data_IF_746069162157
#
_entry.id   IF_746069162157
#
_cell.length_a   1.000
_cell.length_b   1.000
_cell.length_c   1.000
_cell.angle_alpha   90.00
_cell.angle_beta   90.00
_cell.angle_gamma   90.00
#
_symmetry.space_group_name_H-M   'P 1'
#
loop_
_entity.id
_entity.type
_entity.pdbx_description
1 polymer ?
#
# COMPACT_ATOMS: atom_id res chain seq x y z
N UNK A 1 -20.90 0.69 -13.94
CA UNK A 1 -19.44 0.80 -14.72
C UNK A 1 -19.44 3.22 -14.63
N UNK A 2 -19.39 2.98 -13.70
CA UNK A 2 -18.81 5.12 -13.72
C UNK A 2 -17.89 5.34 -14.24
N UNK A 3 -17.82 5.79 -15.49
CA UNK A 3 -16.23 6.15 -16.38
C UNK A 3 -16.48 7.46 -15.21
N UNK A 4 -14.85 7.13 -14.47
CA UNK A 4 -14.99 8.23 -14.19
C UNK A 4 -14.51 9.23 -14.84
N UNK A 5 -15.52 10.64 -15.12
CA UNK A 5 -14.44 11.53 -15.27
C UNK A 5 -13.21 11.96 -15.01
N UNK A 6 -12.43 11.56 -15.87
CA UNK A 6 -11.17 11.87 -15.76
C UNK A 6 -11.18 13.72 -15.78
N UNK A 7 -11.66 14.53 -14.82
CA UNK A 7 -11.67 16.08 -14.92
C UNK A 7 -10.33 16.22 -15.30
N UNK A 8 -10.16 17.16 -16.49
CA UNK A 8 -9.12 17.49 -17.08
C UNK A 8 -8.42 18.73 -15.88
N UNK A 9 -8.09 18.00 -14.68
CA UNK A 9 -7.54 19.12 -14.19
C UNK A 9 -5.96 19.10 -15.07
N UNK A 10 -5.74 20.65 -15.19
CA UNK A 10 -4.24 20.64 -16.38
C UNK A 10 -3.35 20.32 -15.05
N UNK A 11 -2.89 19.75 -15.49
CA UNK A 11 -1.38 18.58 -15.33
C UNK A 11 -0.39 20.17 -15.49
N UNK A 12 -0.55 20.94 -14.15
CA UNK A 12 0.82 22.03 -14.49
C UNK A 12 1.55 21.69 -14.11
N UNK A 13 2.20 20.72 -14.70
CA UNK A 13 3.67 20.94 -14.60
C UNK A 13 4.12 21.90 -14.85
N UNK A 14 5.51 21.92 -13.94
CA UNK A 14 5.91 23.79 -14.00
C UNK A 14 6.29 23.86 -15.09
N UNK A 15 5.83 25.34 -15.91
CA UNK A 15 6.19 25.52 -17.30
C UNK A 15 7.19 24.65 -18.27
N UNK A 16 7.28 23.85 -18.58
CA UNK A 16 8.81 23.40 -19.66
C UNK A 16 8.09 24.24 -20.72
N UNK A 17 9.31 25.11 -20.95
CA UNK A 17 8.89 26.02 -21.86
C UNK A 17 9.37 25.26 -23.25
N UNK A 18 9.56 23.47 -23.30
CA UNK A 18 9.90 22.80 -23.93
C UNK A 18 8.65 22.43 -24.48
N UNK A 19 8.56 21.98 -26.22
CA UNK A 19 7.57 21.23 -26.98
C UNK A 19 8.45 20.21 -26.81
N UNK A 20 8.37 19.07 -25.88
CA UNK A 20 9.56 18.41 -26.15
C UNK A 20 9.23 16.75 -26.06
N UNK A 21 9.89 16.56 -27.52
CA UNK A 21 9.74 14.88 -27.75
C UNK A 21 11.10 14.36 -27.28
N UNK A 22 11.28 14.68 -26.03
CA UNK A 22 12.54 14.14 -25.22
C UNK A 22 12.26 14.27 -23.54
N UNK A 23 13.24 13.69 -22.74
CA UNK A 23 13.21 13.36 -21.29
C UNK A 23 12.75 14.50 -20.39
N UNK A 24 11.59 14.49 -19.69
CA UNK A 24 11.43 15.72 -18.86
C UNK A 24 12.58 15.60 -17.39
N UNK A 25 14.06 16.09 -17.88
CA UNK A 25 15.06 16.11 -17.11
C UNK A 25 15.06 16.77 -16.05
N UNK A 26 14.30 17.66 -15.37
CA UNK A 26 14.22 18.19 -14.46
C UNK A 26 12.71 17.85 -13.38
N UNK A 27 12.54 17.13 -13.68
CA UNK A 27 10.91 16.80 -12.75
C UNK A 27 11.29 15.98 -11.63
N UNK A 28 11.11 16.07 -10.73
CA UNK A 28 11.01 14.24 -9.36
C UNK A 28 10.26 14.10 -9.48
N UNK A 29 10.08 13.00 -8.88
CA UNK A 29 8.37 12.28 -8.57
C UNK A 29 9.01 11.85 -7.36
N UNK A 30 7.98 11.50 -6.56
CA UNK A 30 7.91 10.60 -5.18
C UNK A 30 6.78 9.21 -5.51
N UNK A 31 6.92 8.43 -5.42
CA UNK A 31 6.42 6.88 -5.47
C UNK A 31 6.13 6.44 -3.85
N UNK A 32 5.26 6.48 -3.20
CA UNK A 32 4.92 5.58 -2.23
C UNK A 32 4.25 4.56 -2.14
N UNK A 33 4.99 3.35 -2.26
CA UNK A 33 4.61 1.74 -2.30
C UNK A 33 5.32 1.14 -3.54
N UNK A 34 5.65 0.45 -3.31
CA UNK A 34 6.85 -0.27 -4.54
C UNK A 34 6.37 -1.21 -4.45
N UNK A 35 4.68 -2.15 -4.01
CA UNK A 35 4.15 -3.23 -4.48
C UNK A 35 3.22 -2.89 -5.68
N UNK A 36 2.46 -3.94 -6.22
CA UNK A 36 1.34 -3.95 -6.94
C UNK A 36 1.54 -2.47 -7.93
N UNK A 37 0.87 -1.79 -7.76
CA UNK A 37 0.99 -0.88 -8.66
C UNK A 37 1.87 0.22 -8.95
N UNK A 38 2.38 -0.06 -7.50
CA UNK A 38 3.71 0.93 -7.44
C UNK A 38 5.23 0.44 -8.54
N UNK A 39 4.78 -1.18 -8.71
CA UNK A 39 5.67 -1.90 -9.60
C UNK A 39 6.08 -1.77 -11.22
N UNK A 40 4.30 -1.67 -11.54
CA UNK A 40 4.24 -0.97 -12.83
C UNK A 40 4.62 0.51 -13.47
N UNK A 41 3.94 1.30 -12.17
CA UNK A 41 4.41 2.83 -11.88
C UNK A 41 6.04 3.35 -12.29
N UNK A 42 6.56 2.36 -11.67
CA UNK A 42 8.13 2.84 -11.81
C UNK A 42 8.70 2.54 -12.96
N UNK A 43 8.05 1.21 -14.16
CA UNK A 43 8.98 0.72 -14.83
C UNK A 43 7.92 1.86 -15.88
N UNK A 44 6.94 2.43 -15.75
CA UNK A 44 6.17 3.20 -16.69
C UNK A 44 6.91 4.75 -16.55
N UNK A 45 7.34 5.14 -15.55
CA UNK A 45 7.85 6.58 -15.48
C UNK A 45 9.45 6.69 -16.22
N UNK A 46 9.85 5.48 -15.84
CA UNK A 46 11.63 5.69 -16.36
C UNK A 46 11.43 5.01 -17.70
N UNK A 47 10.24 4.66 -18.22
CA UNK A 47 10.09 4.18 -19.26
C UNK A 47 9.99 5.03 -20.79
N UNK A 48 8.93 6.02 -19.83
CA UNK A 48 8.35 7.64 -20.57
C UNK A 48 9.18 8.75 -20.19
N UNK A 49 10.60 8.55 -19.65
CA UNK A 49 11.82 9.39 -19.70
C UNK A 49 11.80 10.23 -18.14
N UNK A 50 11.12 9.82 -17.18
CA UNK A 50 11.31 10.11 -15.74
C UNK A 50 12.67 9.63 -14.86
N UNK A 51 13.44 10.24 -14.73
CA UNK A 51 14.93 9.80 -14.20
C UNK A 51 15.14 10.03 -12.71
N UNK A 52 14.08 11.21 -12.36
CA UNK A 52 14.72 11.28 -11.13
C UNK A 52 13.33 10.83 -10.35
N UNK A 53 13.20 9.58 -9.34
CA UNK A 53 12.27 9.56 -8.44
C UNK A 53 12.96 8.73 -7.34
N UNK A 54 12.07 9.46 -6.57
CA UNK A 54 12.46 8.83 -5.02
C UNK A 54 10.80 7.59 -4.57
N UNK A 55 11.42 6.58 -4.07
CA UNK A 55 11.04 5.28 -3.76
C UNK A 55 10.78 5.25 -2.26
N UNK A 56 9.48 5.07 -1.36
CA UNK A 56 9.12 4.78 -0.38
C UNK A 56 8.22 3.26 -0.18
N UNK A 57 8.44 2.58 0.33
CA UNK A 57 8.51 1.59 1.02
C UNK A 57 8.65 0.79 2.49
N UNK A 58 7.86 0.89 2.97
CA UNK A 58 8.23 -0.02 4.17
C UNK A 58 7.89 -1.63 4.26
N UNK A 59 7.35 -1.97 3.12
CA UNK A 59 6.93 -3.45 3.26
C UNK A 59 8.60 -4.06 3.07
N UNK A 60 8.99 -5.26 3.56
CA UNK A 60 9.76 -6.28 2.75
C UNK A 60 8.99 -7.47 1.72
N UNK A 61 9.76 -7.51 0.86
CA UNK A 61 9.31 -8.31 0.04
C UNK A 61 8.81 -10.31 0.38
N UNK A 62 7.07 -10.46 0.47
CA UNK A 62 6.89 -11.38 0.60
C UNK A 62 6.45 -12.60 -0.62
N UNK A 63 6.78 -14.24 -0.27
CA UNK A 63 6.33 -15.10 -1.50
C UNK A 63 5.37 -14.28 -2.14
N UNK A 64 4.18 -14.48 -1.33
CA UNK A 64 2.81 -13.78 -1.96
C UNK A 64 2.86 -12.39 -3.21
N UNK A 65 4.19 -12.35 -3.18
CA UNK A 65 4.20 -10.89 -4.07
C UNK A 65 4.06 -11.53 -5.23
N UNK A 66 5.25 -12.27 -5.16
CA UNK A 66 5.55 -12.83 -6.48
C UNK A 66 5.03 -13.12 -7.74
N UNK A 67 3.77 -13.19 -7.57
CA UNK A 67 2.73 -13.25 -8.64
C UNK A 67 2.11 -12.48 -9.37
N UNK A 68 2.44 -10.77 -8.99
CA UNK A 68 1.98 -9.69 -9.29
C UNK A 68 3.17 -8.35 -9.83
N UNK A 69 3.86 -8.91 -9.02
CA UNK A 69 5.04 -7.92 -8.49
C UNK A 69 6.68 -8.10 -9.37
N UNK A 70 6.22 -8.22 -10.23
CA UNK A 70 7.71 -8.63 -11.40
C UNK A 70 9.08 -7.81 -11.27
N UNK A 71 9.34 -6.92 -10.28
CA UNK A 71 10.25 -6.11 -9.66
C UNK A 71 10.88 -7.07 -9.06
N UNK A 72 10.35 -8.00 -8.56
CA UNK A 72 11.30 -8.68 -7.27
C UNK A 72 11.10 -10.28 -7.22
N UNK A 73 12.78 -10.63 -7.34
CA UNK A 73 12.55 -11.66 -7.75
C UNK A 73 12.12 -12.80 -6.72
N UNK A 74 12.29 -14.07 -6.63
CA UNK A 74 12.33 -15.14 -5.71
C UNK A 74 13.25 -14.96 -4.60
N UNK A 75 14.23 -14.64 -5.14
CA UNK A 75 15.96 -14.70 -4.35
C UNK A 75 16.31 -13.38 -3.25
N UNK A 76 15.34 -12.59 -3.59
CA UNK A 76 15.08 -11.15 -2.62
C UNK A 76 13.66 -11.28 -1.46
N UNK A 77 12.87 -12.25 -1.56
CA UNK A 77 12.18 -12.75 0.05
C UNK A 77 12.69 -12.04 0.92
N UNK A 78 12.14 -11.38 1.63
CA UNK A 78 12.65 -10.90 2.98
C UNK A 78 13.84 -9.44 3.08
N UNK A 79 14.17 -8.95 1.52
CA UNK A 79 14.38 -7.75 1.17
C UNK A 79 13.54 -6.91 1.12
N UNK A 80 13.95 -5.49 1.69
CA UNK A 80 13.15 -4.42 1.68
C UNK A 80 12.51 -3.77 -0.24
N UNK A 81 11.36 -4.10 0.08
CA UNK A 81 10.69 -3.49 -1.73
C UNK A 81 11.16 -1.99 -2.04
N UNK A 82 11.24 -1.02 -1.23
CA UNK A 82 11.82 -0.11 -2.43
C UNK A 82 13.50 -0.51 -2.49
N UNK A 83 14.29 -0.72 -1.85
CA UNK A 83 15.59 -0.98 -2.35
C UNK A 83 15.86 -2.07 -3.08
N UNK A 84 14.89 -3.16 -3.29
CA UNK A 84 14.84 -4.09 -4.28
C UNK A 84 14.47 -3.54 -6.08
N UNK A 85 13.35 -2.61 -5.87
CA UNK A 85 12.54 -1.87 -6.91
C UNK A 85 13.21 -1.33 -7.38
N UNK A 86 14.42 -0.48 -6.58
CA UNK A 86 15.70 0.48 -7.14
C UNK A 86 16.55 -0.39 -7.88
N UNK A 87 17.44 -1.64 -7.03
CA UNK A 87 18.19 -2.19 -7.63
C UNK A 87 17.57 -3.03 -9.21
N UNK A 88 16.54 -3.74 -9.09
CA UNK A 88 15.74 -3.99 -10.13
C UNK A 88 15.16 -3.24 -11.08
N UNK A 89 14.93 -1.74 -11.48
CA UNK A 89 14.97 -0.60 -12.64
C UNK A 89 16.32 -0.38 -13.12
N UNK A 90 17.55 -0.24 -11.95
CA UNK A 90 18.71 0.12 -12.35
C UNK A 90 19.38 -1.16 -13.95
N UNK A 91 18.56 -2.50 -13.42
CA UNK A 91 19.66 -3.47 -14.21
C UNK A 91 18.86 -2.92 -15.46
N UNK A 92 17.18 -2.30 -16.34
CA UNK A 92 17.26 -2.22 -17.17
C UNK A 92 17.22 -0.49 -17.86
N UNK A 93 17.39 -0.02 -17.24
CA UNK A 93 17.46 1.56 -17.29
C UNK A 93 18.05 2.21 -16.53
N UNK A 94 19.61 2.06 -16.75
CA UNK A 94 20.60 2.40 -15.56
C UNK A 94 20.88 3.76 -15.92
N UNK A 95 20.32 4.65 -16.48
CA UNK A 95 20.44 6.50 -16.63
C UNK A 95 19.27 6.66 -15.38
N UNK A 96 18.46 6.03 -14.44
CA UNK A 96 17.50 6.54 -13.78
C UNK A 96 18.22 6.99 -12.70
N UNK A 97 18.03 8.07 -11.81
CA UNK A 97 18.39 8.27 -10.60
C UNK A 97 17.23 8.06 -9.90
N UNK A 98 17.41 6.69 -9.27
CA UNK A 98 16.56 6.56 -8.01
C UNK A 98 16.77 6.46 -6.35
N UNK A 99 16.32 7.09 -5.70
CA UNK A 99 16.28 6.78 -4.10
C UNK A 99 15.40 6.51 -3.17
N UNK A 100 16.02 5.07 -2.93
CA UNK A 100 14.68 4.18 -2.22
C UNK A 100 14.81 4.58 -0.64
N UNK A 101 13.76 5.00 0.05
CA UNK A 101 13.70 4.71 1.90
C UNK A 101 12.96 3.61 1.93
N UNK A 102 13.52 2.84 3.18
CA UNK A 102 12.39 2.05 3.83
C UNK A 102 12.53 2.40 5.28
N UNK A 103 11.88 3.80 4.84
CA UNK A 103 11.28 4.19 6.37
C UNK A 103 10.39 4.91 5.93
N UNK A 104 9.54 5.76 6.95
CA UNK A 104 8.85 7.09 6.41
C UNK A 104 9.59 8.18 6.84
N UNK A 105 10.27 8.19 5.92
CA UNK A 105 10.91 9.46 5.68
C UNK A 105 10.08 10.07 4.50
N UNK A 106 8.74 11.00 4.26
CA UNK A 106 8.31 12.01 3.21
C UNK A 106 9.29 12.88 3.35
N UNK A 107 10.63 13.39 2.31
CA UNK A 107 11.25 14.65 2.16
C UNK A 107 10.18 15.58 1.96
N UNK A 108 10.50 17.13 1.80
CA UNK A 108 9.72 17.85 1.18
C UNK A 108 10.24 18.00 -0.22
N UNK A 109 9.32 17.29 -0.84
CA UNK A 109 9.77 16.74 -2.69
C UNK A 109 8.86 18.05 -3.32
N UNK A 110 9.40 18.66 -4.13
CA UNK A 110 8.37 19.56 -4.99
C UNK A 110 8.71 18.76 -6.54
N UNK A 111 6.91 18.21 -7.05
CA UNK A 111 6.87 17.43 -7.82
C UNK A 111 5.00 16.58 -7.98
N UNK A 112 5.46 15.33 -7.80
CA UNK A 112 4.14 14.75 -7.98
C UNK A 112 4.45 13.42 -7.12
N UNK A 113 3.10 13.32 -6.07
CA UNK A 113 3.06 12.19 -5.32
C UNK A 113 2.09 10.96 -5.64
N UNK A 114 2.83 9.77 -6.03
CA UNK A 114 2.22 8.58 -6.50
C UNK A 114 1.80 7.41 -5.24
N UNK A 115 0.30 7.57 -5.06
CA UNK A 115 0.20 6.38 -3.31
C UNK A 115 -0.78 5.02 -3.85
N UNK A 116 -0.57 4.37 -3.32
CA UNK A 116 -1.49 3.00 -2.96
C UNK A 116 -1.50 2.28 -2.01
N UNK A 117 -1.37 2.65 -0.73
CA UNK A 117 -0.93 2.67 0.72
C UNK A 117 -1.91 2.40 1.99
N UNK A 118 -2.29 1.21 2.64
CA UNK A 118 -2.87 2.26 4.01
C UNK A 118 -2.45 3.87 4.65
N UNK A 119 -1.18 4.20 4.25
CA UNK A 119 -0.74 5.48 4.26
C UNK A 119 -1.33 6.65 3.51
N UNK A 120 -2.79 6.60 2.61
CA UNK A 120 -3.61 7.25 1.85
C UNK A 120 -3.97 8.42 2.68
N UNK A 121 -4.42 8.59 3.84
CA UNK A 121 -4.90 9.58 4.30
C UNK A 121 -3.63 10.35 4.80
N UNK A 122 -2.68 9.94 5.63
CA UNK A 122 -1.23 10.52 5.92
C UNK A 122 -0.80 11.35 4.99
N UNK A 123 -0.62 10.68 3.89
CA UNK A 123 -0.46 11.15 2.70
C UNK A 123 -0.98 12.54 2.09
N UNK A 124 -2.20 12.35 2.05
CA UNK A 124 -3.32 13.51 1.49
C UNK A 124 -3.00 14.39 2.27
N UNK A 125 -3.36 14.38 3.19
CA UNK A 125 -2.93 15.88 4.37
C UNK A 125 -1.92 16.50 4.01
N UNK A 126 -0.73 15.71 3.89
CA UNK A 126 0.42 16.24 3.81
C UNK A 126 1.25 16.76 2.26
N UNK A 127 -0.09 16.42 1.22
CA UNK A 127 0.15 16.92 -0.11
C UNK A 127 -0.76 18.55 -0.06
N UNK A 128 -1.89 18.19 0.89
CA UNK A 128 -2.51 19.60 0.90
C UNK A 128 -1.96 20.42 1.75
N UNK A 129 -1.38 19.98 2.80
CA UNK A 129 -0.46 20.76 3.51
C UNK A 129 0.58 22.05 2.75
N UNK A 130 0.96 21.08 2.13
CA UNK A 130 2.46 21.57 1.47
C UNK A 130 2.04 22.00 -0.26
N UNK A 131 0.62 21.71 -0.69
CA UNK A 131 0.02 22.61 -1.93
C UNK A 131 0.84 21.33 -2.82
N UNK A 132 1.40 20.10 -2.76
CA UNK A 132 1.41 19.22 -3.89
C UNK A 132 0.72 18.51 -4.53
N UNK A 133 0.79 18.59 -5.90
CA UNK A 133 -0.39 17.48 -6.59
C UNK A 133 -0.08 16.15 -6.71
N UNK A 134 -1.09 15.39 -6.06
CA UNK A 134 -1.34 14.08 -5.61
C UNK A 134 -2.27 13.13 -6.74
N UNK A 135 -1.72 11.80 -7.26
CA UNK A 135 -2.35 11.14 -8.10
C UNK A 135 -2.15 9.69 -7.28
N UNK A 136 -3.71 10.13 -6.71
CA UNK A 136 -4.11 8.67 -5.56
C UNK A 136 -4.60 7.46 -6.62
N UNK A 137 -4.04 6.31 -6.42
CA UNK A 137 -4.75 5.29 -7.07
C UNK A 137 -4.89 3.77 -6.34
N UNK A 138 -5.78 2.78 -6.38
CA UNK A 138 -6.12 1.56 -5.63
C UNK A 138 -6.47 0.35 -6.24
N UNK A 139 -6.73 -0.80 -6.14
CA UNK A 139 -7.45 -1.67 -7.01
C UNK A 139 -7.92 -2.44 -6.03
N UNK A 140 -8.83 -3.36 -6.52
CA UNK A 140 -9.49 -4.09 -5.28
C UNK A 140 -9.88 -5.04 -6.19
N UNK A 141 -9.22 -6.52 -6.66
CA UNK A 141 -9.63 -7.73 -7.60
C UNK A 141 -9.46 -7.33 -9.09
N UNK A 142 -10.84 -7.18 -9.51
CA UNK A 142 -10.92 -6.26 -11.04
C UNK A 142 -11.29 -5.11 -11.43
N UNK A 143 -11.72 -4.04 -10.08
CA UNK A 143 -11.81 -2.69 -10.05
C UNK A 143 -10.33 -1.88 -9.81
N UNK A 144 -10.35 -1.17 -10.37
CA UNK A 144 -9.63 -0.31 -10.23
C UNK A 144 -10.17 1.67 -10.13
N UNK A 145 -9.36 2.22 -9.21
CA UNK A 145 -9.36 3.66 -9.06
C UNK A 145 -8.27 4.75 -9.59
N UNK A 146 -8.40 6.04 -10.26
CA UNK A 146 -7.38 6.80 -10.01
C UNK A 146 -7.68 7.81 -10.11
N UNK A 147 -7.46 9.05 -8.82
CA UNK A 147 -7.97 10.26 -9.08
C UNK A 147 -6.44 11.39 -8.36
N UNK A 148 -6.89 12.25 -9.26
CA UNK A 148 -5.69 13.48 -9.15
C UNK A 148 -6.53 13.93 -7.84
N UNK A 149 -5.65 14.41 -7.10
CA UNK A 149 -5.97 15.58 -5.86
C UNK A 149 -4.59 17.02 -5.70
N UNK A 150 -5.81 18.24 -5.94
CA UNK A 150 -4.99 19.28 -6.03
C UNK A 150 -5.69 20.45 -5.46
N UNK A 151 -4.96 20.87 -4.21
CA UNK A 151 -5.69 21.98 -3.52
C UNK A 151 -6.60 22.91 -3.89
N UNK A 152 -7.56 22.86 -3.44
CA UNK A 152 -8.49 24.19 -4.05
C UNK A 152 -9.19 23.89 -5.44
N UNK A 153 -8.67 22.90 -6.18
CA UNK A 153 -9.45 22.51 -7.63
C UNK A 153 -9.79 21.52 -7.67
N UNK A 154 -9.52 20.55 -6.76
CA UNK A 154 -10.43 18.69 -6.91
C UNK A 154 -10.57 18.46 -5.33
N UNK A 155 -11.70 17.56 -5.53
CA UNK A 155 -11.73 16.88 -3.93
C UNK A 155 -10.92 15.92 -3.58
N UNK A 156 -10.72 15.90 -2.26
CA UNK A 156 -9.65 15.32 -1.94
C UNK A 156 -9.37 13.69 -0.88
N UNK A 157 -8.91 12.71 -0.92
CA UNK A 157 -9.09 11.66 -0.41
C UNK A 157 -9.98 11.74 0.18
N UNK A 158 -9.96 12.19 1.72
CA UNK A 158 -10.96 12.35 2.75
C UNK A 158 -11.85 13.03 2.69
N UNK A 159 -12.46 13.64 1.52
CA UNK A 159 -13.38 14.11 0.75
C UNK A 159 -15.00 13.39 0.94
N UNK A 160 -14.62 11.91 0.28
CA UNK A 160 -15.55 10.82 -0.31
C UNK A 160 -15.57 9.91 1.46
N UNK A 161 -16.30 9.90 2.34
CA UNK A 161 -16.60 8.78 3.61
C UNK A 161 -16.13 7.63 2.96
N UNK A 162 -14.84 6.87 3.70
CA UNK A 162 -14.79 5.74 3.18
C UNK A 162 -15.64 4.76 4.31
N UNK A 163 -16.47 3.20 3.51
CA UNK A 163 -17.02 2.62 3.95
C UNK A 163 -16.19 1.98 5.48
N UNK A 164 -17.11 2.45 6.39
CA UNK A 164 -16.63 1.21 7.61
C UNK A 164 -16.04 -0.28 8.10
N UNK A 165 -14.96 -0.09 8.06
CA UNK A 165 -14.65 -1.39 8.73
C UNK A 165 -15.72 -2.13 9.21
N UNK A 166 -16.12 -3.80 8.80
CA UNK A 166 -16.92 -4.44 9.18
C UNK A 166 -16.58 -5.02 10.67
N UNK A 167 -17.14 -4.85 11.65
CA UNK A 167 -17.14 -5.11 13.25
C UNK A 167 -18.08 -5.94 13.62
N UNK A 168 -17.90 -6.90 14.54
CA UNK A 168 -18.75 -7.89 14.40
C UNK A 168 -19.19 -7.78 16.10
N UNK A 169 -20.42 -7.46 16.66
CA UNK A 169 -20.45 -7.21 18.26
C UNK A 169 -19.72 -8.66 18.93
N UNK A 170 -19.09 -8.65 20.14
CA UNK A 170 -18.51 -9.34 20.54
C UNK A 170 -19.48 -10.62 21.39
N UNK A 171 -20.49 -10.06 22.08
CA UNK A 171 -21.47 -11.00 21.88
C UNK A 171 -22.05 -11.97 20.74
N UNK A 172 -21.77 -11.55 19.53
CA UNK A 172 -22.30 -12.49 18.39
C UNK A 172 -20.92 -13.47 18.33
N UNK A 173 -19.45 -12.77 18.27
CA UNK A 173 -18.34 -13.60 18.20
C UNK A 173 -18.60 -14.74 18.94
N UNK A 174 -18.84 -14.22 20.33
CA UNK A 174 -18.13 -15.59 21.38
C UNK A 174 -19.85 -15.91 22.05
N UNK A 175 -20.88 -15.76 22.12
CA UNK A 175 -22.06 -16.52 22.30
C UNK A 175 -23.06 -17.36 21.44
N UNK A 176 -23.23 -16.41 19.97
CA UNK A 176 -23.90 -16.75 19.06
C UNK A 176 -23.46 -16.15 17.77
N UNK A 177 -22.22 -17.22 17.01
CA UNK A 177 -21.80 -17.17 15.95
C UNK A 177 -22.11 -17.64 14.92
N UNK A 178 -23.11 -17.46 14.08
CA UNK A 178 -24.31 -17.30 12.94
C UNK A 178 -23.33 -17.62 11.06
N UNK A 179 -22.15 -17.39 11.40
CA UNK A 179 -21.49 -17.16 9.88
C UNK A 179 -19.96 -17.30 10.13
N UNK A 180 -19.57 -18.46 9.36
CA UNK A 180 -17.97 -18.99 9.45
C UNK A 180 -16.60 -18.11 9.97
N UNK A 181 -17.40 -16.33 9.09
CA UNK A 181 -16.43 -15.64 9.36
C UNK A 181 -16.41 -15.48 10.97
N UNK A 182 -16.95 -15.08 12.01
CA UNK A 182 -17.54 -15.03 13.28
C UNK A 182 -16.19 -16.06 13.72
N UNK A 183 -16.50 -17.30 13.84
CA UNK A 183 -15.27 -17.99 14.21
C UNK A 183 -13.85 -17.69 13.60
N UNK A 184 -13.83 -17.23 12.52
CA UNK A 184 -12.76 -17.02 12.62
C UNK A 184 -11.74 -16.03 13.77
N UNK A 185 -12.68 -14.97 13.32
CA UNK A 185 -12.51 -13.82 13.90
C UNK A 185 -11.95 -14.05 15.29
N UNK A 186 -13.23 -14.85 16.03
CA UNK A 186 -12.94 -15.32 16.92
C UNK A 186 -11.24 -16.11 17.75
N UNK A 187 -10.97 -17.07 16.86
CA UNK A 187 -9.81 -17.79 16.80
C UNK A 187 -8.49 -16.57 17.13
N UNK A 188 -8.52 -15.71 16.47
CA UNK A 188 -7.91 -14.39 15.83
C UNK A 188 -7.94 -13.42 17.05
N UNK A 189 -8.87 -13.29 17.66
CA UNK A 189 -9.16 -12.92 19.06
C UNK A 189 -7.91 -13.05 19.32
N UNK A 190 -6.62 -12.43 19.92
CA UNK A 190 -5.98 -12.79 21.30
C UNK A 190 -6.44 -12.31 22.56
N UNK A 191 -7.26 -13.13 23.47
CA UNK A 191 -7.82 -12.82 24.73
C UNK A 191 -6.63 -12.55 25.45
N UNK A 192 -6.81 -11.49 25.53
CA UNK A 192 -5.52 -10.77 27.12
C UNK A 192 -6.39 -11.57 28.52
N UNK A 193 -7.91 -11.99 28.40
CA UNK A 193 -8.34 -12.51 29.61
C UNK A 193 -8.46 -13.76 29.73
N UNK A 194 -8.32 -14.73 28.95
CA UNK A 194 -8.47 -16.66 29.23
C UNK A 194 -7.45 -16.55 30.24
N UNK A 195 -7.69 -16.45 31.66
CA UNK A 195 -7.39 -17.32 32.34
C UNK A 195 -8.74 -18.41 32.43
N UNK A 196 -9.00 -18.88 31.20
CA UNK A 196 -9.84 -20.30 31.35
C UNK A 196 -9.34 -21.20 31.78
N UNK A 197 -9.02 -21.50 33.40
CA UNK A 197 -8.59 -22.65 33.83
C UNK A 197 -9.21 -23.97 33.49
N UNK A 198 -8.40 -24.99 32.79
CA UNK A 198 -9.48 -26.08 32.15
C UNK A 198 -10.02 -26.62 33.23
N UNK A 199 -11.47 -26.45 32.73
CA UNK A 199 -12.75 -26.59 33.75
C UNK A 199 -12.32 -28.82 34.36
N UNK A 200 -11.95 -28.45 35.89
CA UNK A 200 -11.54 -29.74 36.47
C UNK A 200 -12.87 -30.83 36.65
N UNK A 201 -13.68 -30.04 35.57
CA UNK A 201 -15.22 -31.41 36.39
C UNK A 201 -14.99 -31.88 34.78
N UNK A 202 -14.28 -32.03 33.13
CA UNK A 202 -14.25 -32.76 32.43
C UNK A 202 -13.85 -34.68 33.06
N UNK A 203 -14.59 -35.71 32.71
CA UNK A 203 -14.60 -36.48 33.53
C UNK A 203 -13.17 -37.18 32.24
N UNK A 204 -13.14 -36.65 31.04
CA UNK A 204 -12.63 -37.57 29.90
C UNK A 204 -10.61 -36.91 30.35
N UNK A 205 -10.71 -35.66 31.37
CA UNK A 205 -9.27 -35.12 31.58
C UNK A 205 -8.56 -35.88 32.76
N UNK A 206 -9.49 -36.92 33.42
CA UNK A 206 -9.05 -37.32 34.65
C UNK A 206 -8.22 -38.67 34.68
N UNK A 207 -8.14 -39.21 33.30
CA UNK A 207 -7.85 -40.80 32.97
C UNK A 207 -6.62 -40.49 31.99
N UNK A 208 -5.38 -40.41 32.59
CA UNK A 208 -4.33 -41.15 32.53
C UNK A 208 -2.59 -41.11 33.22
N UNK A 209 -2.57 -41.59 34.37
CA UNK A 209 -1.04 -41.52 35.17
C UNK A 209 -1.50 -42.48 35.80
N UNK A 210 -1.37 -43.74 35.54
CA UNK A 210 -0.79 -45.27 35.99
C UNK A 210 -1.08 -46.04 35.17
N UNK A 211 -0.02 -47.05 34.43
CA UNK A 211 0.54 -48.39 34.13
C UNK A 211 1.98 -48.40 34.21
N UNK A 212 2.51 -49.06 35.33
CA UNK A 212 3.73 -49.50 35.19
C UNK A 212 5.57 -49.34 35.31
N UNK A 213 6.29 -49.15 36.32
CA UNK A 213 6.94 -49.92 36.50
C UNK A 213 7.80 -50.64 35.68
#
# INVERSE_FOLDING_TARGET
MQLAKVASVPLLLPPCRCRCAGPCAGARLLVVGAGGIGCELLKDLVLTGFSNIDVIDLDTIDVSNLNRQFLFPKKHVGRSKAQVAKESVLQFYPEANIIAYHEVCLPYLPGYLIADSSARNHVNRMCLAADIPLIESGTAGYLGQVTVIKKGVTECYECHPKPTQKTFPGCTIRNTPSEPIHCIVWFGEEDADQEVSPDRADPEAACECDIHQ
#
